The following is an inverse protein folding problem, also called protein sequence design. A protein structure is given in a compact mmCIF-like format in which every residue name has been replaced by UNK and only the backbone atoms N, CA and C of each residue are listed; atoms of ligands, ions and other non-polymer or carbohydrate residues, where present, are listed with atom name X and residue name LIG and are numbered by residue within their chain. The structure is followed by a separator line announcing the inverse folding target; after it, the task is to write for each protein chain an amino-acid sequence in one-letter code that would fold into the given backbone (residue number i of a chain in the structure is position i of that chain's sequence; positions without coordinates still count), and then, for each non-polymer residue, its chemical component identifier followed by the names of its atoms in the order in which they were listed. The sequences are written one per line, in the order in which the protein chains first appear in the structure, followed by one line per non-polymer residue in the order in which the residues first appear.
data_IF_505426160544
#
_entry.id   IF_505426160544
#
_cell.length_a   1.000
_cell.length_b   1.000
_cell.length_c   1.000
_cell.angle_alpha   90.00
_cell.angle_beta   90.00
_cell.angle_gamma   90.00
#
_symmetry.space_group_name_H-M   'P 1'
#
loop_
_entity.id
_entity.type
_entity.pdbx_description
1 polymer ?
#
# COMPACT_ATOMS: atom_id res chain seq x y z
N UNK A 1 -33.51 -3.62 -24.20
CA UNK A 1 -33.43 -4.83 -23.46
C UNK A 1 -32.01 -4.31 -22.21
N UNK A 2 -32.13 -5.20 -21.08
CA UNK A 2 -31.13 -5.39 -20.20
C UNK A 2 -30.13 -5.96 -20.75
N UNK A 3 -28.84 -5.36 -20.50
CA UNK A 3 -27.94 -6.63 -20.89
C UNK A 3 -27.64 -7.30 -20.03
N UNK A 4 -26.82 -8.56 -20.01
CA UNK A 4 -26.21 -9.77 -19.17
C UNK A 4 -25.42 -10.42 -19.76
N UNK A 5 -24.00 -10.65 -19.07
CA UNK A 5 -22.81 -11.30 -19.11
C UNK A 5 -22.44 -11.88 -18.30
N UNK A 6 -21.65 -13.00 -18.38
CA UNK A 6 -20.53 -13.81 -17.44
C UNK A 6 -20.03 -13.05 -17.02
N UNK A 7 -19.12 -12.17 -17.26
CA UNK A 7 -18.32 -10.84 -17.24
C UNK A 7 -18.52 -9.64 -16.72
N UNK A 8 -19.75 -9.01 -17.55
CA UNK A 8 -20.65 -8.29 -17.13
C UNK A 8 -20.62 -8.14 -15.77
N UNK A 9 -21.91 -8.88 -15.56
CA UNK A 9 -22.63 -9.20 -14.41
C UNK A 9 -21.93 -9.31 -13.50
N UNK A 10 -20.51 -10.38 -13.02
CA UNK A 10 -19.96 -9.85 -11.80
C UNK A 10 -19.44 -8.64 -11.36
N UNK A 11 -18.50 -8.11 -12.80
CA UNK A 11 -18.09 -7.37 -12.88
C UNK A 11 -18.87 -5.74 -11.95
N UNK A 12 -20.09 -5.96 -12.32
CA UNK A 12 -20.61 -5.01 -11.95
C UNK A 12 -21.13 -5.19 -10.06
N UNK A 13 -21.09 -6.24 -10.28
CA UNK A 13 -21.54 -7.16 -8.42
C UNK A 13 -20.02 -6.41 -7.64
N UNK A 14 -19.19 -6.94 -8.19
CA UNK A 14 -18.01 -5.79 -7.40
C UNK A 14 -18.18 -4.76 -6.95
N UNK A 15 -18.49 -4.12 -8.04
CA UNK A 15 -18.40 -2.42 -8.25
C UNK A 15 -19.95 -2.25 -6.83
N UNK A 16 -20.36 -2.68 -7.36
CA UNK A 16 -21.98 -1.95 -6.10
C UNK A 16 -21.56 -2.78 -4.70
N UNK A 17 -20.87 -4.03 -4.64
CA UNK A 17 -20.33 -4.43 -3.17
C UNK A 17 -19.66 -3.00 -2.94
N UNK A 18 -18.67 -2.89 -3.45
CA UNK A 18 -17.41 -1.87 -2.99
C UNK A 18 -18.19 -0.80 -2.84
N UNK A 19 -18.97 0.08 -2.99
CA UNK A 19 -19.79 1.28 -2.99
C UNK A 19 -20.53 1.12 -1.40
N UNK A 20 -21.58 -0.04 -1.69
CA UNK A 20 -21.99 -0.45 -0.22
C UNK A 20 -21.60 -0.26 0.79
N UNK A 21 -20.42 -1.11 0.67
CA UNK A 21 -19.52 -1.11 1.77
C UNK A 21 -18.52 0.10 2.04
N UNK A 22 -18.40 1.13 1.27
CA UNK A 22 -17.85 2.12 1.51
C UNK A 22 -18.99 3.56 1.81
N UNK A 23 -20.45 3.15 1.61
CA UNK A 23 -21.26 4.18 1.94
C UNK A 23 -21.83 3.55 3.24
N UNK A 24 -21.70 2.58 3.61
CA UNK A 24 -22.31 2.26 5.21
C UNK A 24 -20.96 2.09 6.07
N UNK A 25 -19.88 2.42 5.39
CA UNK A 25 -19.10 2.41 6.64
C UNK A 25 -19.16 3.83 7.32
N UNK A 26 -18.96 3.93 8.35
CA UNK A 26 -18.77 4.14 9.57
C UNK A 26 -17.56 4.14 10.22
N UNK A 27 -16.73 5.63 10.54
CA UNK A 27 -15.83 5.85 10.92
C UNK A 27 -15.67 5.72 12.37
N UNK A 28 -15.24 5.03 13.05
CA UNK A 28 -15.04 5.11 14.87
C UNK A 28 -13.79 5.29 15.26
N UNK A 29 -13.90 6.80 16.21
CA UNK A 29 -12.68 7.37 16.92
C UNK A 29 -11.80 6.66 17.89
N UNK A 30 -11.06 6.42 17.83
CA UNK A 30 -9.57 5.80 18.60
C UNK A 30 -8.77 6.89 18.70
N UNK A 31 -7.64 6.21 19.80
CA UNK A 31 -6.80 7.09 20.51
C UNK A 31 -5.51 6.18 20.56
N UNK A 32 -4.39 7.11 19.85
CA UNK A 32 -2.89 6.44 19.97
C UNK A 32 -2.14 7.13 21.10
N UNK A 33 -1.38 6.70 22.04
CA UNK A 33 0.00 7.39 22.13
C UNK A 33 0.58 7.41 21.84
N UNK A 34 1.33 8.77 21.72
CA UNK A 34 2.60 9.07 21.36
C UNK A 34 3.41 10.10 21.98
N UNK A 35 4.74 9.54 21.89
CA UNK A 35 5.71 10.01 22.78
C UNK A 35 6.82 10.73 21.64
N UNK A 36 7.05 12.11 22.08
CA UNK A 36 7.65 13.28 22.05
C UNK A 36 8.87 13.52 22.34
N UNK A 37 10.37 13.33 21.79
CA UNK A 37 11.11 13.48 22.38
C UNK A 37 12.63 14.42 21.47
N UNK A 38 13.24 14.67 21.91
CA UNK A 38 14.00 15.68 21.42
C UNK A 38 15.53 15.03 21.89
N UNK A 39 16.23 14.85 20.70
CA UNK A 39 17.93 14.41 20.76
C UNK A 39 18.62 15.53 20.01
N UNK A 40 19.41 16.20 20.54
CA UNK A 40 20.77 16.64 19.28
C UNK A 40 19.97 17.59 18.72
N UNK A 41 19.09 18.06 18.36
CA UNK A 41 18.43 19.01 17.28
C UNK A 41 17.36 17.93 17.17
N UNK A 42 16.93 16.88 16.61
CA UNK A 42 16.16 15.91 16.51
C UNK A 42 14.92 15.74 16.82
N UNK A 43 14.24 16.20 16.44
CA UNK A 43 12.75 15.42 16.98
C UNK A 43 11.89 14.11 16.71
N UNK A 44 11.88 13.32 16.74
CA UNK A 44 11.86 12.32 17.28
C UNK A 44 10.40 11.43 18.04
N UNK A 45 9.43 11.52 16.82
CA UNK A 45 7.95 11.03 17.66
C UNK A 45 8.10 8.96 17.77
N UNK A 46 7.55 8.68 18.41
CA UNK A 46 7.26 7.10 18.89
C UNK A 46 5.91 7.15 19.02
N UNK A 47 5.51 6.03 18.26
CA UNK A 47 3.77 5.90 18.04
C UNK A 47 3.76 4.25 18.58
N UNK A 48 2.65 4.26 19.95
CA UNK A 48 2.92 3.33 20.73
C UNK A 48 2.13 2.63 19.52
N UNK A 49 1.89 0.99 20.42
CA UNK A 49 1.26 0.28 19.62
C UNK A 49 0.08 -0.56 19.10
N UNK A 50 -0.92 -0.10 20.94
CA UNK A 50 -2.08 -0.39 20.91
C UNK A 50 -2.56 0.58 20.43
N UNK A 51 -3.67 0.49 19.88
CA UNK A 51 -4.97 1.42 19.47
C UNK A 51 -6.08 1.34 20.47
N UNK A 52 -6.73 2.51 21.16
CA UNK A 52 -7.34 2.44 22.74
C UNK A 52 -8.88 2.93 21.49
N UNK A 53 -9.87 2.04 22.16
CA UNK A 53 -11.02 2.45 21.47
C UNK A 53 -11.92 3.65 22.27
N UNK A 54 -11.28 3.76 23.20
CA UNK A 54 -11.98 4.63 24.26
C UNK A 54 -11.14 5.86 25.28
N UNK A 55 -11.23 7.00 25.18
CA UNK A 55 -10.51 8.20 25.63
C UNK A 55 -10.14 7.88 27.42
N UNK A 56 -10.94 7.62 27.91
CA UNK A 56 -10.22 7.08 29.08
C UNK A 56 -9.67 5.85 29.26
N UNK A 57 -9.79 5.20 29.02
CA UNK A 57 -8.56 3.98 28.45
C UNK A 57 -7.66 4.62 28.25
N UNK A 58 -7.22 5.49 27.37
CA UNK A 58 -5.82 5.80 26.81
C UNK A 58 -5.69 7.09 28.08
N UNK A 59 -6.16 7.77 28.61
CA UNK A 59 -6.21 8.81 29.23
C UNK A 59 -5.38 7.79 30.67
N UNK A 60 -5.96 6.82 31.06
CA UNK A 60 -5.75 5.94 32.36
C UNK A 60 -4.33 5.08 31.83
N UNK A 61 -4.06 4.77 31.07
CA UNK A 61 -2.63 4.32 30.32
C UNK A 61 -1.89 5.41 29.87
N UNK A 62 -1.63 6.64 29.70
CA UNK A 62 -0.87 7.81 30.01
C UNK A 62 -0.69 8.00 31.04
N UNK A 63 -1.70 7.97 32.20
CA UNK A 63 -1.68 8.20 33.69
C UNK A 63 -0.17 7.41 34.33
N UNK A 64 -0.63 6.30 33.38
CA UNK A 64 0.28 5.51 34.18
C UNK A 64 2.16 5.19 33.61
N UNK A 65 1.90 5.84 32.57
CA UNK A 65 3.53 5.73 31.87
C UNK A 65 3.96 7.12 32.17
N UNK A 66 3.00 8.28 32.82
CA UNK A 66 3.48 9.36 33.32
C UNK A 66 3.92 8.84 34.64
N UNK A 67 3.64 8.36 35.41
CA UNK A 67 3.76 7.94 36.82
C UNK A 67 4.96 7.26 36.80
N UNK A 68 5.37 6.19 35.72
CA UNK A 68 6.39 5.70 35.82
C UNK A 68 7.74 6.53 35.32
N UNK A 69 7.95 8.13 35.00
CA UNK A 69 8.91 9.21 35.36
C UNK A 69 10.27 8.61 34.12
N UNK A 70 10.30 7.68 33.98
CA UNK A 70 11.59 7.34 32.99
C UNK A 70 10.58 6.46 32.15
N UNK A 71 10.22 6.99 30.71
CA UNK A 71 10.26 5.71 29.99
C UNK A 71 11.64 5.16 29.31
N UNK A 72 11.99 4.31 30.07
CA UNK A 72 13.29 3.53 29.53
C UNK A 72 12.68 2.83 28.11
N UNK A 73 14.05 3.17 26.72
CA UNK A 73 14.32 2.61 25.35
C UNK A 73 14.79 1.62 26.12
N UNK A 74 14.04 0.14 25.96
CA UNK A 74 14.42 -0.56 26.21
C UNK A 74 15.39 -1.10 25.02
N UNK A 75 15.05 -1.06 23.68
CA UNK A 75 15.82 -1.18 22.34
C UNK A 75 15.49 0.23 21.21
N UNK A 76 16.71 0.76 20.65
CA UNK A 76 16.77 1.67 19.69
C UNK A 76 16.87 0.40 18.74
N UNK A 77 16.16 -0.28 18.35
CA UNK A 77 16.11 -0.83 17.01
C UNK A 77 15.65 0.25 15.57
N UNK A 78 17.06 1.01 14.96
CA UNK A 78 16.68 0.37 13.85
C UNK A 78 16.77 -1.20 12.95
N UNK A 79 15.79 -1.01 12.25
CA UNK A 79 15.56 -2.46 12.07
C UNK A 79 16.54 -2.99 11.40
N UNK A 80 16.69 -4.02 12.53
CA UNK A 80 17.86 -4.62 12.45
C UNK A 80 17.61 -6.08 11.83
N UNK A 81 18.35 -7.30 11.18
CA UNK A 81 17.58 -8.53 11.10
C UNK A 81 17.93 -9.22 12.84
N UNK A 82 17.65 -10.90 12.18
CA UNK A 82 17.76 -11.56 13.73
C UNK A 82 19.52 -11.65 13.60
N UNK A 83 20.51 -10.76 13.25
CA UNK A 83 21.93 -11.29 13.39
C UNK A 83 21.78 -9.57 13.83
N UNK A 84 21.23 -9.20 14.01
CA UNK A 84 22.01 -7.43 14.78
C UNK A 84 22.22 -6.30 13.42
N UNK A 85 22.16 -7.02 12.06
CA UNK A 85 22.35 -6.05 11.02
C UNK A 85 21.57 -5.09 10.59
N UNK A 86 21.89 -3.84 10.88
CA UNK A 86 20.97 -2.55 10.12
C UNK A 86 20.06 -3.09 8.89
N UNK A 87 19.17 -3.42 8.73
CA UNK A 87 18.74 -3.82 7.81
C UNK A 87 18.10 -2.59 7.06
N UNK A 88 19.54 -2.46 5.92
CA UNK A 88 19.56 -1.35 4.47
C UNK A 88 18.28 -2.33 3.85
N UNK A 89 17.24 -1.39 3.71
CA UNK A 89 15.69 -1.74 2.99
C UNK A 89 16.24 -1.99 1.71
N UNK A 90 17.27 -3.02 1.14
CA UNK A 90 17.14 -3.53 -0.43
C UNK A 90 15.66 -3.05 -0.93
N UNK A 91 15.62 -2.17 -1.50
CA UNK A 91 14.46 -2.67 -2.38
C UNK A 91 14.85 -3.17 -3.80
N UNK A 92 14.61 -4.26 -4.42
CA UNK A 92 15.04 -4.78 -4.64
C UNK A 92 14.35 -4.14 -6.41
N UNK A 93 15.07 -4.13 -7.19
CA UNK A 93 14.70 -3.92 -8.74
C UNK A 93 13.45 -4.12 -8.87
N UNK A 94 12.22 -3.26 -9.45
CA UNK A 94 11.29 -3.79 -9.62
C UNK A 94 11.43 -4.85 -10.69
N UNK A 95 10.34 -5.81 -10.62
CA UNK A 95 10.34 -6.97 -11.81
C UNK A 95 9.91 -6.50 -12.85
N UNK A 96 9.82 -6.78 -14.23
CA UNK A 96 9.83 -6.10 -15.36
C UNK A 96 8.04 -6.25 -15.20
N UNK A 97 7.23 -5.79 -16.38
CA UNK A 97 5.66 -5.41 -16.50
C UNK A 97 5.33 -7.10 -17.16
N UNK A 98 4.58 -7.54 -16.52
CA UNK A 98 3.32 -7.82 -17.41
C UNK A 98 2.14 -7.27 -17.73
N UNK A 99 1.31 -7.86 -18.77
CA UNK A 99 0.37 -6.87 -19.35
C UNK A 99 -0.20 -6.05 -18.22
N UNK A 100 -0.91 -6.72 -17.17
CA UNK A 100 -1.89 -6.23 -16.16
C UNK A 100 -0.82 -5.58 -15.33
N UNK A 101 0.24 -5.42 -14.94
CA UNK A 101 0.78 -4.72 -14.28
C UNK A 101 0.70 -3.50 -14.83
N UNK A 102 1.75 -3.18 -16.16
CA UNK A 102 1.73 -2.44 -17.37
C UNK A 102 0.53 -1.43 -17.12
N UNK A 103 -0.94 -2.15 -17.57
CA UNK A 103 -2.27 -1.42 -17.61
C UNK A 103 -2.35 -0.84 -16.40
N UNK A 104 -2.07 -1.32 -15.10
CA UNK A 104 -2.22 -0.39 -14.09
C UNK A 104 -1.30 0.59 -13.22
N UNK A 105 -0.49 0.81 -13.88
CA UNK A 105 1.32 1.14 -13.78
C UNK A 105 -0.07 2.70 -14.60
N UNK A 106 0.15 2.43 -16.37
CA UNK A 106 -0.28 3.71 -16.82
C UNK A 106 -1.46 4.15 -16.51
N UNK A 107 -2.82 2.81 -16.09
CA UNK A 107 -3.84 3.99 -15.73
C UNK A 107 -3.45 5.13 -14.33
N UNK A 108 -2.64 4.26 -13.52
CA UNK A 108 -2.23 5.29 -12.15
C UNK A 108 -1.60 6.31 -12.42
N UNK A 109 -0.57 6.62 -13.34
CA UNK A 109 0.42 7.39 -13.75
C UNK A 109 -0.62 8.51 -14.76
N UNK A 110 -1.44 7.80 -15.84
CA UNK A 110 -1.29 9.00 -16.74
C UNK A 110 -3.39 8.34 -17.14
N UNK A 111 -3.28 7.83 -16.17
CA UNK A 111 -5.21 7.53 -16.56
C UNK A 111 -5.47 7.34 -17.71
N UNK A 112 -4.48 6.19 -18.23
CA UNK A 112 -5.12 5.10 -19.80
C UNK A 112 -5.89 4.15 -19.22
N UNK A 113 -6.75 3.76 -20.34
CA UNK A 113 -7.94 2.54 -20.34
C UNK A 113 -6.13 1.57 -20.07
N UNK A 114 -7.36 0.35 -19.88
CA UNK A 114 -6.79 -0.89 -20.41
C UNK A 114 -6.47 -1.51 -21.81
N UNK A 115 -7.51 -1.10 -22.81
CA UNK A 115 -7.22 -0.77 -24.19
C UNK A 115 -6.62 0.32 -24.63
N UNK A 116 -6.35 1.56 -24.12
CA UNK A 116 -5.46 1.92 -24.65
C UNK A 116 -3.97 1.79 -24.39
N UNK A 117 -4.07 1.59 -23.25
CA UNK A 117 -2.30 0.98 -23.07
C UNK A 117 -2.12 -0.59 -23.95
N UNK A 118 -2.76 -1.41 -23.91
CA UNK A 118 -2.12 -2.64 -24.68
C UNK A 118 -2.46 -2.09 -26.36
N UNK A 119 -3.58 -1.12 -26.99
CA UNK A 119 -2.94 -0.66 -28.26
C UNK A 119 -1.67 0.08 -28.22
N UNK A 120 -1.21 1.06 -27.44
CA UNK A 120 0.16 1.22 -27.22
C UNK A 120 1.18 0.20 -27.15
N UNK A 121 1.13 -0.75 -26.58
CA UNK A 121 2.20 -1.64 -26.56
C UNK A 121 2.48 -2.78 -27.44
N UNK A 122 0.73 -3.10 -28.24
CA UNK A 122 0.44 -3.71 -29.29
C UNK A 122 1.43 -3.10 -30.57
N UNK A 123 1.07 -1.82 -30.91
CA UNK A 123 2.02 -0.98 -31.63
C UNK A 123 3.74 -0.64 -31.81
N UNK A 124 3.76 -0.95 -30.52
CA UNK A 124 5.14 -0.79 -30.17
C UNK A 124 6.23 -2.26 -30.14
N UNK A 125 5.11 -3.53 -30.51
CA UNK A 125 5.38 -4.62 -30.48
C UNK A 125 5.82 -5.25 -32.09
N UNK A 126 4.58 -4.16 -32.42
CA UNK A 126 4.71 -4.43 -34.30
C UNK A 126 6.00 -3.69 -34.48
N UNK A 127 6.70 -2.62 -34.19
CA UNK A 127 7.67 -1.46 -34.96
C UNK A 127 8.60 -2.64 -33.94
N UNK A 128 8.62 -3.67 -33.51
CA UNK A 128 9.70 -4.56 -32.86
C UNK A 128 10.80 -3.76 -31.54
N UNK A 129 9.97 -2.69 -31.00
CA UNK A 129 10.60 -1.82 -30.30
C UNK A 129 10.49 -3.32 -28.41
N UNK A 130 9.33 -3.86 -28.71
CA UNK A 130 9.10 -4.53 -26.89
C UNK A 130 8.55 -5.83 -27.62
N UNK A 131 8.51 -6.55 -26.54
CA UNK A 131 7.95 -8.07 -26.55
C UNK A 131 6.60 -8.09 -26.51
N UNK A 132 6.25 -9.37 -27.51
CA UNK A 132 4.47 -9.67 -27.28
C UNK A 132 4.05 -9.05 -26.19
N UNK A 133 3.12 -8.37 -25.93
CA UNK A 133 2.55 -7.76 -24.98
C UNK A 133 1.26 -8.62 -24.68
N UNK A 134 0.72 -9.56 -24.84
CA UNK A 134 -0.15 -10.31 -24.53
C UNK A 134 -0.24 -11.45 -23.96
N UNK A 135 1.11 -11.73 -23.38
CA UNK A 135 1.33 -13.02 -22.78
C UNK A 135 0.80 -13.22 -21.49
N UNK A 136 -0.04 -14.11 -20.90
CA UNK A 136 -0.64 -14.15 -19.72
C UNK A 136 0.64 -15.07 -18.14
N UNK A 137 1.75 -15.36 -18.57
CA UNK A 137 1.75 -15.79 -17.54
C UNK A 137 3.85 -15.20 -17.88
N UNK A 138 4.31 -15.20 -17.16
CA UNK A 138 5.97 -15.23 -16.28
C UNK A 138 6.50 -15.08 -17.48
N UNK A 139 6.24 -14.18 -18.61
CA UNK A 139 6.82 -13.61 -19.75
C UNK A 139 6.79 -12.34 -19.73
N UNK A 140 7.94 -11.18 -19.43
CA UNK A 140 7.86 -9.65 -19.60
C UNK A 140 7.83 -9.13 -20.15
N UNK A 141 7.48 -7.98 -20.38
CA UNK A 141 7.04 -7.12 -21.94
C UNK A 141 8.51 -6.29 -21.09
N UNK A 142 9.63 -6.64 -22.40
CA UNK A 142 10.70 -6.28 -22.47
C UNK A 142 11.06 -5.62 -23.26
N UNK A 143 11.97 -4.53 -23.76
CA UNK A 143 12.70 -3.92 -24.63
C UNK A 143 13.27 -4.77 -25.55
N UNK A 144 13.60 -4.41 -27.04
CA UNK A 144 14.00 -5.37 -27.28
C UNK A 144 15.40 -4.73 -28.29
#
# INVERSE_FOLDING_TARGET
GYSLGRVQTPTLAMVCRRYIENRDFSSVPYWKLSVHTEKEGLSLKALGCNDYENEALAQTALATLRSQSQLTVESVARRVDEHGRIKVTHTSPPLLYDLTALQKETNRRHGFSADKTLSIAQSLYEKKITTYPRKRFQNFISFR
#
